data_IF_594779878729
#
_entry.id   IF_594779878729
#
_cell.length_a   1.000
_cell.length_b   1.000
_cell.length_c   1.000
_cell.angle_alpha   90.00
_cell.angle_beta   90.00
_cell.angle_gamma   90.00
#
_symmetry.space_group_name_H-M   'P 1'
#
loop_
_entity.id
_entity.type
_entity.pdbx_description
1 polymer ?
#
# COMPACT_ATOMS: atom_id res chain seq x y z
N UNK A 1 0.17 -14.89 20.14
CA UNK A 1 1.63 -14.96 19.26
C UNK A 1 2.13 -13.81 19.18
N UNK A 2 3.71 -14.05 19.85
CA UNK A 2 4.61 -12.70 19.77
C UNK A 2 5.42 -12.14 18.75
N UNK A 3 4.89 -10.94 18.79
CA UNK A 3 5.64 -10.14 17.34
C UNK A 3 6.40 -9.15 18.25
N UNK A 4 7.99 -9.68 17.71
CA UNK A 4 8.98 -8.82 17.79
C UNK A 4 9.32 -7.79 16.49
N UNK A 5 9.01 -6.11 16.98
CA UNK A 5 9.89 -4.85 16.03
C UNK A 5 11.07 -5.38 15.02
N UNK A 6 11.64 -5.60 14.28
CA UNK A 6 13.09 -5.86 13.89
C UNK A 6 13.46 -4.25 13.26
N UNK A 7 12.53 -4.27 12.37
CA UNK A 7 12.53 -2.75 11.76
C UNK A 7 11.48 -1.80 11.32
N UNK A 8 12.11 -0.71 11.22
CA UNK A 8 10.79 0.46 11.10
C UNK A 8 11.25 1.45 9.98
N UNK A 9 11.10 1.02 8.40
CA UNK A 9 11.92 2.26 7.52
C UNK A 9 10.27 2.58 6.83
N UNK A 10 10.72 3.92 6.16
CA UNK A 10 10.02 4.56 5.24
C UNK A 10 10.40 4.38 3.70
N UNK A 11 9.36 3.88 3.43
CA UNK A 11 8.94 3.67 1.34
C UNK A 11 8.65 5.35 1.22
N UNK A 12 8.88 5.74 -0.08
CA UNK A 12 8.47 6.83 -0.46
C UNK A 12 8.44 6.28 -1.99
N UNK A 13 7.38 6.56 -2.33
CA UNK A 13 6.11 6.67 -3.55
C UNK A 13 5.51 7.79 -4.03
N UNK A 14 6.20 8.23 -5.39
CA UNK A 14 4.84 9.75 -6.10
C UNK A 14 5.23 10.76 -5.08
N UNK A 15 6.00 10.67 -4.17
CA UNK A 15 6.20 11.82 -3.16
C UNK A 15 5.69 11.89 -1.73
N UNK A 16 4.67 10.29 -1.84
CA UNK A 16 4.02 10.17 -0.28
C UNK A 16 5.55 9.35 0.28
N UNK A 17 5.14 9.03 1.64
CA UNK A 17 6.18 8.35 2.36
C UNK A 17 5.07 7.71 3.18
N UNK A 18 5.68 6.80 3.43
CA UNK A 18 4.75 5.39 4.00
C UNK A 18 5.64 4.41 5.34
N UNK A 19 5.24 4.20 5.94
CA UNK A 19 5.85 3.40 7.05
C UNK A 19 5.81 2.00 6.83
N UNK A 20 7.09 1.01 7.08
CA UNK A 20 7.05 0.00 6.97
C UNK A 20 7.78 -0.54 7.70
N UNK A 21 6.73 -1.95 8.68
CA UNK A 21 7.34 -2.55 9.83
C UNK A 21 7.14 -3.60 9.77
N UNK A 22 8.73 -4.27 10.11
CA UNK A 22 9.11 -5.77 10.02
C UNK A 22 8.80 -6.10 11.51
N UNK A 23 8.14 -7.25 11.30
CA UNK A 23 7.76 -8.38 12.50
C UNK A 23 8.71 -9.14 12.64
N UNK A 24 9.32 -10.26 13.44
CA UNK A 24 9.63 -11.42 13.53
C UNK A 24 8.37 -12.37 14.33
N UNK A 25 7.84 -13.11 13.42
CA UNK A 25 6.68 -13.81 14.49
C UNK A 25 7.06 -15.56 14.61
N UNK A 26 7.35 -15.52 15.91
CA UNK A 26 7.44 -16.76 17.04
C UNK A 26 6.19 -17.51 16.38
N UNK A 27 6.09 -18.82 15.46
CA UNK A 27 5.41 -19.89 15.41
C UNK A 27 5.19 -20.63 16.72
N UNK A 28 4.14 -21.71 16.90
CA UNK A 28 4.58 -22.33 17.84
C UNK A 28 4.98 -23.52 17.46
N UNK A 29 5.55 -23.54 16.67
CA UNK A 29 6.43 -25.19 15.99
C UNK A 29 7.42 -24.62 15.45
N UNK A 30 8.30 -24.06 16.25
CA UNK A 30 9.37 -23.48 15.52
C UNK A 30 10.08 -22.91 14.72
N UNK A 31 9.28 -22.48 13.56
CA UNK A 31 9.41 -21.71 12.78
C UNK A 31 9.47 -20.31 12.48
N UNK A 32 10.64 -19.42 12.56
CA UNK A 32 10.48 -18.15 12.96
C UNK A 32 9.98 -17.80 11.21
N UNK A 33 8.62 -16.80 10.93
CA UNK A 33 8.10 -16.29 10.10
C UNK A 33 8.49 -14.72 10.31
N UNK A 34 8.70 -13.97 8.83
CA UNK A 34 8.83 -12.41 9.03
C UNK A 34 7.64 -11.76 8.33
N UNK A 35 7.14 -11.00 8.89
CA UNK A 35 6.18 -10.27 8.03
C UNK A 35 6.53 -8.60 8.54
N UNK A 36 6.23 -8.06 6.95
CA UNK A 36 6.22 -6.89 7.07
C UNK A 36 4.59 -6.33 7.10
N UNK A 37 4.62 -5.24 7.46
CA UNK A 37 3.27 -4.53 7.83
C UNK A 37 3.39 -2.91 6.95
N UNK A 38 2.62 -2.66 6.14
CA UNK A 38 2.19 -1.11 5.69
C UNK A 38 0.71 -0.80 6.09
N UNK A 39 0.75 -0.35 7.14
CA UNK A 39 -0.64 0.41 7.01
C UNK A 39 -0.96 1.94 6.22
N UNK A 40 -1.93 2.01 5.02
CA UNK A 40 -2.56 2.58 3.67
C UNK A 40 -3.75 3.24 4.52
N UNK A 41 -4.30 3.17 5.53
CA UNK A 41 -5.24 3.75 5.93
C UNK A 41 -6.20 3.07 7.34
N UNK A 42 -7.04 3.75 7.58
CA UNK A 42 -8.15 2.89 9.10
C UNK A 42 -8.51 1.91 8.64
N UNK A 43 -8.04 0.53 9.35
CA UNK A 43 -8.39 -0.46 8.72
C UNK A 43 -7.37 -1.16 7.35
N UNK A 44 -6.62 -0.75 6.83
CA UNK A 44 -6.16 -0.99 5.32
C UNK A 44 -4.46 -1.07 6.04
N UNK A 45 -4.40 -2.43 6.08
CA UNK A 45 -2.88 -2.95 6.23
C UNK A 45 -2.91 -3.88 4.80
N UNK A 46 -1.38 -3.70 4.51
CA UNK A 46 -0.38 -4.73 3.52
C UNK A 46 0.48 -5.48 4.15
N UNK A 47 0.15 -6.56 4.42
CA UNK A 47 0.62 -7.61 4.84
C UNK A 47 1.21 -8.28 4.43
N UNK A 48 2.80 -8.83 4.56
CA UNK A 48 3.48 -9.59 3.77
C UNK A 48 4.39 -10.49 4.36
N UNK A 49 3.90 -11.82 4.27
CA UNK A 49 5.01 -13.43 4.81
C UNK A 49 6.08 -13.45 4.41
N UNK A 50 6.86 -13.69 5.02
CA UNK A 50 8.49 -14.63 4.06
C UNK A 50 9.24 -15.36 5.72
N UNK A 51 9.90 -16.39 5.05
CA UNK A 51 11.02 -16.98 5.01
C UNK A 51 12.43 -15.86 6.32
N UNK A 52 12.69 -14.58 5.53
CA UNK A 52 13.49 -13.93 6.14
C UNK A 52 13.05 -12.14 5.80
N UNK A 53 13.81 -11.10 6.38
CA UNK A 53 13.79 -10.19 6.85
C UNK A 53 14.12 -9.74 4.90
N UNK A 54 14.37 -10.14 4.43
CA UNK A 54 15.04 -9.83 3.20
C UNK A 54 14.02 -9.97 1.76
N UNK A 55 13.24 -11.35 2.25
CA UNK A 55 12.50 -11.69 1.52
C UNK A 55 11.12 -10.40 1.49
N UNK A 56 10.69 -10.56 2.71
CA UNK A 56 9.21 -9.30 2.82
C UNK A 56 9.86 -8.62 2.64
N UNK A 57 10.87 -7.53 2.04
CA UNK A 57 11.18 -5.85 2.14
C UNK A 57 11.34 -6.62 0.86
N UNK A 58 12.04 -6.99 0.45
CA UNK A 58 11.90 -7.24 -1.78
C UNK A 58 10.38 -7.44 -2.36
N UNK A 59 9.29 -8.33 -1.26
CA UNK A 59 7.77 -8.46 -2.05
C UNK A 59 7.01 -7.28 -1.33
N UNK A 60 7.54 -6.62 -0.25
CA UNK A 60 6.84 -5.09 0.05
C UNK A 60 7.12 -4.05 -0.84
N UNK A 61 8.00 -4.00 -1.60
CA UNK A 61 9.16 -3.05 -2.36
C UNK A 61 8.10 -3.01 -3.61
N UNK A 62 8.07 -4.43 -4.16
CA UNK A 62 7.42 -4.90 -5.91
C UNK A 62 6.14 -4.64 -5.44
N UNK A 63 4.96 -4.84 -4.46
CA UNK A 63 3.55 -4.79 -4.40
C UNK A 63 3.52 -3.36 -3.79
N UNK A 64 3.66 -2.72 -2.85
CA UNK A 64 3.42 -1.28 -2.47
C UNK A 64 2.84 -0.39 -3.68
N UNK A 65 3.89 -0.38 -4.46
CA UNK A 65 3.18 0.69 -5.95
C UNK A 65 2.06 0.52 -6.28
N UNK A 66 1.86 -0.77 -6.51
CA UNK A 66 0.70 -1.80 -7.01
C UNK A 66 -0.43 -1.66 -6.38
N UNK A 67 -0.20 -1.62 -5.13
CA UNK A 67 -1.77 -1.08 -3.91
C UNK A 67 -1.98 -0.42 -3.80
N UNK A 68 -0.89 0.76 -3.77
CA UNK A 68 -1.24 2.59 -3.52
C UNK A 68 -1.90 2.72 -5.14
N UNK A 69 -1.99 2.63 -5.91
CA UNK A 69 -2.26 2.92 -7.15
C UNK A 69 -3.63 2.38 -7.26
N UNK A 70 -3.96 0.88 -7.10
CA UNK A 70 -4.80 0.62 -6.79
C UNK A 70 -6.56 1.30 -6.04
N UNK A 71 -5.60 1.82 -5.14
CA UNK A 71 -6.59 2.77 -4.30
C UNK A 71 -6.60 3.84 -4.54
N UNK A 72 -6.02 4.81 -5.38
CA UNK A 72 -5.65 5.90 -5.96
C UNK A 72 -7.00 5.75 -7.01
N UNK A 73 -7.07 4.23 -7.81
CA UNK A 73 -7.89 4.30 -9.22
C UNK A 73 -9.49 4.42 -8.31
N UNK A 74 -9.48 3.44 -7.04
CA UNK A 74 -10.86 2.81 -6.47
C UNK A 74 -11.42 4.78 -5.88
N UNK A 75 -10.18 5.50 -5.80
CA UNK A 75 -10.67 6.79 -5.55
C UNK A 75 -11.14 6.39 -3.55
N UNK A 76 -9.89 5.67 -3.31
CA UNK A 76 -9.80 5.49 -1.60
C UNK A 76 -8.50 6.24 -1.39
N UNK A 77 -8.82 6.40 0.04
CA UNK A 77 -7.43 7.81 0.25
C UNK A 77 -6.47 7.09 0.92
N UNK A 78 -5.13 7.07 1.07
CA UNK A 78 -4.00 6.93 1.64
C UNK A 78 -3.47 7.49 2.44
N UNK A 79 -2.76 6.85 3.48
CA UNK A 79 -2.34 7.55 4.09
C UNK A 79 -0.91 7.87 4.65
N UNK A 80 -0.36 8.51 3.41
CA UNK A 80 1.07 8.95 2.48
C UNK A 80 1.23 10.67 3.51
N UNK A 81 2.27 9.95 4.15
CA UNK A 81 2.99 11.45 4.65
C UNK A 81 3.44 12.19 4.19
N UNK A 82 2.96 12.56 2.72
CA UNK A 82 4.30 13.62 2.07
C UNK A 82 3.18 14.72 0.74
N UNK A 83 3.34 15.94 0.97
CA UNK A 83 2.54 16.77 0.21
C UNK A 83 2.73 16.44 -1.23
N UNK A 84 1.09 16.23 -1.98
CA UNK A 84 1.25 16.00 -3.25
C UNK A 84 -0.43 16.83 -3.46
N UNK A 85 -0.28 17.84 -3.76
CA UNK A 85 -1.80 18.25 -4.52
C UNK A 85 -2.11 17.42 -6.12
N UNK A 86 -2.37 16.54 -5.97
CA UNK A 86 -3.19 15.85 -6.99
C UNK A 86 -4.38 17.18 -7.72
N UNK A 87 -3.99 17.95 -8.54
CA UNK A 87 -5.04 18.92 -8.71
C UNK A 87 -5.80 17.68 -10.10
N UNK A 88 -7.35 17.63 -9.19
CA UNK A 88 -8.50 16.71 -9.90
C UNK A 88 -8.56 17.65 -11.25
N UNK A 89 -8.17 17.53 -12.16
CA UNK A 89 -8.62 17.23 -13.82
C UNK A 89 -9.96 17.04 -13.73
N UNK A 90 -11.18 18.22 -14.38
CA UNK A 90 -12.62 17.97 -13.82
C UNK A 90 -12.59 17.04 -14.84
N UNK A 91 -13.37 16.12 -15.07
CA UNK A 91 -13.98 14.87 -16.11
C UNK A 91 -15.05 15.31 -16.08
N UNK A 92 -14.70 16.48 -17.54
CA UNK A 92 -16.50 16.34 -18.14
C UNK A 92 -16.76 15.60 -18.70
N UNK A 93 -18.25 14.73 -18.29
CA UNK A 93 -18.86 14.26 -19.06
C UNK A 93 -19.09 14.44 -20.68
N UNK A 94 -18.80 13.96 -21.32
CA UNK A 94 -18.95 14.05 -22.66
C UNK A 94 -20.41 13.21 -23.18
N UNK A 95 -21.52 14.68 -22.74
CA UNK A 95 -22.32 14.02 -23.21
C UNK A 95 -22.69 14.55 -24.85
N UNK A 96 -22.61 13.22 -25.72
CA UNK A 96 -23.19 13.64 -26.93
C UNK A 96 -24.62 13.08 -26.61
N UNK A 97 -25.37 13.83 -26.60
CA UNK A 97 -26.67 14.11 -26.24
C UNK A 97 -27.11 13.79 -28.27
N UNK A 98 -27.92 12.71 -28.58
CA UNK A 98 -28.51 12.28 -29.96
C UNK A 98 -29.32 13.33 -30.32
N UNK A 99 -29.26 13.44 -31.60
CA UNK A 99 -29.90 13.98 -32.56
C UNK A 99 -30.29 12.46 -33.98
N UNK A 100 -31.20 11.77 -33.86
CA UNK A 100 -32.66 11.85 -34.40
C UNK A 100 -32.73 11.72 -35.64
N UNK A 101 -32.58 10.90 -36.67
CA UNK A 101 -33.75 10.63 -37.79
C UNK A 101 -33.89 11.58 -38.87
N UNK A 102 -33.44 11.08 -39.77
CA UNK A 102 -34.28 10.90 -40.99
C UNK A 102 -33.58 10.44 -42.38
#
# INVERSE_FOLDING_TARGET
MEHELLLSEHFSWEGQCYLVQVYRCLQTHMRCSHMAKTTLGPDDDIIIDGASVDEVLSKQQAILPLAILSRSIAGQQVNGKGAVHIEQVPRTPTSLSGKQHL
#
